data_IF_018814203489
#
_entry.id   IF_018814203489
#
_cell.length_a   1.000
_cell.length_b   1.000
_cell.length_c   1.000
_cell.angle_alpha   90.00
_cell.angle_beta   90.00
_cell.angle_gamma   90.00
#
_symmetry.space_group_name_H-M   'P 1'
#
loop_
_entity.id
_entity.type
_entity.pdbx_description
1 polymer ?
#
# COMPACT_ATOMS: atom_id res chain seq x y z
N UNK A 1 -25.20 9.36 35.46
CA UNK A 1 -25.39 8.44 34.11
C UNK A 1 -26.33 8.36 32.91
N UNK A 2 -25.81 9.45 31.91
CA UNK A 2 -25.65 9.85 30.71
C UNK A 2 -24.59 9.93 29.81
N UNK A 3 -23.43 8.93 29.96
CA UNK A 3 -22.56 9.39 28.96
C UNK A 3 -22.07 8.35 27.86
N UNK A 4 -23.19 7.48 28.14
CA UNK A 4 -23.26 6.17 26.52
C UNK A 4 -23.99 6.97 25.86
N UNK A 5 -24.71 7.87 25.60
CA UNK A 5 -25.42 8.37 24.61
C UNK A 5 -24.48 9.17 23.48
N UNK A 6 -23.53 9.93 23.73
CA UNK A 6 -22.36 10.75 22.85
C UNK A 6 -21.63 10.13 21.94
N UNK A 7 -21.32 8.63 22.70
CA UNK A 7 -20.12 7.84 22.09
C UNK A 7 -21.06 6.78 21.15
N UNK A 8 -22.26 6.68 21.34
CA UNK A 8 -23.20 5.92 20.33
C UNK A 8 -23.98 6.57 19.31
N UNK A 9 -24.17 8.36 19.38
CA UNK A 9 -24.07 9.09 18.05
C UNK A 9 -22.83 9.68 17.52
N UNK A 10 -21.91 9.52 17.78
CA UNK A 10 -20.98 9.52 17.37
C UNK A 10 -20.67 8.67 15.93
N UNK A 11 -20.68 7.31 16.65
CA UNK A 11 -20.36 5.73 15.53
C UNK A 11 -21.47 6.11 14.37
N UNK A 12 -22.97 7.27 14.49
CA UNK A 12 -23.80 6.52 13.17
C UNK A 12 -24.12 7.81 12.78
N UNK A 13 -22.73 9.13 13.07
CA UNK A 13 -22.50 9.87 11.53
C UNK A 13 -21.82 9.32 10.68
N UNK A 14 -22.15 9.73 9.63
CA UNK A 14 -21.51 9.11 8.59
C UNK A 14 -20.24 9.56 8.43
N UNK A 15 -18.68 8.45 7.69
CA UNK A 15 -17.65 8.77 7.73
C UNK A 15 -17.92 10.86 7.08
N UNK A 16 -17.35 11.37 7.27
CA UNK A 16 -17.03 12.59 6.87
C UNK A 16 -16.66 12.77 5.43
N UNK A 17 -16.83 12.98 4.05
CA UNK A 17 -16.24 13.17 2.98
C UNK A 17 -14.72 14.08 2.83
N UNK A 18 -15.12 14.13 3.70
CA UNK A 18 -13.51 15.23 4.29
C UNK A 18 -12.17 13.86 4.77
N UNK A 19 -12.94 13.52 6.15
CA UNK A 19 -12.52 12.29 6.75
C UNK A 19 -11.93 11.43 5.50
N UNK A 20 -12.71 10.89 4.24
CA UNK A 20 -12.73 10.07 3.45
C UNK A 20 -11.60 10.77 2.47
N UNK A 21 -11.46 11.95 2.14
CA UNK A 21 -10.62 12.53 1.19
C UNK A 21 -9.27 12.81 2.30
N UNK A 22 -9.25 12.89 3.77
CA UNK A 22 -7.60 12.82 3.84
C UNK A 22 -6.83 11.54 3.80
N UNK A 23 -7.86 10.72 4.56
CA UNK A 23 -7.06 8.98 4.14
C UNK A 23 -7.00 8.45 2.72
N UNK A 24 -7.75 9.41 1.41
CA UNK A 24 -7.24 9.35 -0.15
C UNK A 24 -5.58 10.14 0.33
N UNK A 25 -5.62 11.44 0.60
CA UNK A 25 -4.41 12.27 0.58
C UNK A 25 -3.04 11.20 1.32
N UNK A 26 -3.79 10.79 2.31
CA UNK A 26 -2.54 9.59 2.59
C UNK A 26 -1.85 8.32 1.74
N UNK A 27 -3.26 7.85 1.49
CA UNK A 27 -2.67 6.26 0.31
C UNK A 27 -1.66 6.94 -0.74
N UNK A 28 -2.24 7.98 -1.50
CA UNK A 28 -1.46 8.98 -3.12
C UNK A 28 -0.18 9.22 -2.13
N UNK A 29 -0.04 10.04 -1.01
CA UNK A 29 1.35 10.35 -0.15
C UNK A 29 2.04 8.98 -0.24
N UNK A 30 1.64 7.71 0.26
CA UNK A 30 2.31 6.70 0.58
C UNK A 30 2.42 6.11 -0.64
N UNK A 31 1.81 6.06 -2.32
CA UNK A 31 2.05 5.87 -3.49
C UNK A 31 3.13 6.51 -3.97
N UNK A 32 3.16 7.67 -4.09
CA UNK A 32 4.24 8.80 -4.05
C UNK A 32 5.51 8.99 -3.93
N UNK A 33 5.23 8.60 -2.63
CA UNK A 33 6.72 8.54 -2.16
C UNK A 33 7.53 6.58 -2.35
N UNK A 34 6.48 5.43 -2.21
CA UNK A 34 7.10 4.34 -2.95
C UNK A 34 7.71 4.68 -4.11
N UNK A 35 6.91 5.11 -5.10
CA UNK A 35 7.37 5.28 -6.72
C UNK A 35 8.87 5.81 -6.80
N UNK A 36 8.37 7.43 -5.67
CA UNK A 36 9.70 8.22 -5.80
C UNK A 36 11.10 7.58 -4.96
N UNK A 37 11.16 6.70 -4.07
CA UNK A 37 11.89 5.61 -3.88
C UNK A 37 12.31 4.77 -4.77
N UNK A 38 11.45 4.20 -5.37
CA UNK A 38 11.77 3.33 -6.81
C UNK A 38 12.41 3.66 -8.11
N UNK A 39 11.79 4.95 -8.51
CA UNK A 39 13.31 5.53 -8.96
C UNK A 39 14.61 6.65 -8.83
N UNK A 40 14.59 6.75 -7.30
CA UNK A 40 15.83 6.79 -6.79
C UNK A 40 17.03 6.09 -6.58
N UNK A 41 15.98 4.87 -6.12
CA UNK A 41 16.68 3.44 -6.13
C UNK A 41 16.69 2.90 -7.83
N UNK A 42 16.41 3.12 -8.60
CA UNK A 42 16.54 2.86 -9.97
C UNK A 42 17.82 3.59 -10.14
N UNK A 43 17.99 4.79 -10.79
CA UNK A 43 18.98 5.48 -10.34
C UNK A 43 20.30 5.37 -9.78
N UNK A 44 19.98 4.65 -9.03
CA UNK A 44 21.18 4.33 -7.76
C UNK A 44 21.65 2.89 -8.56
N UNK A 45 21.01 2.09 -8.88
CA UNK A 45 20.86 0.62 -9.24
C UNK A 45 21.99 1.05 -10.87
N UNK A 46 21.41 1.69 -11.47
CA UNK A 46 21.86 2.11 -12.96
C UNK A 46 23.13 1.96 -13.04
N UNK A 47 24.21 2.80 -12.12
CA UNK A 47 25.58 3.05 -11.87
C UNK A 47 25.78 1.60 -11.56
N UNK A 48 25.60 0.69 -10.66
CA UNK A 48 25.73 -0.55 -9.85
C UNK A 48 25.73 -1.15 -10.92
N UNK A 49 25.00 -1.29 -11.77
CA UNK A 49 24.64 -2.74 -12.80
C UNK A 49 26.33 -2.52 -14.00
N UNK A 50 26.44 -1.75 -14.15
CA UNK A 50 27.57 -1.61 -15.03
C UNK A 50 29.17 -2.31 -14.34
N UNK A 51 28.93 -2.55 -13.11
CA UNK A 51 29.95 -2.73 -12.25
C UNK A 51 29.52 -4.41 -12.24
N UNK A 52 28.45 -4.98 -11.98
CA UNK A 52 28.40 -6.15 -11.37
C UNK A 52 26.79 -7.16 -12.04
N UNK A 53 27.27 -7.00 -12.88
CA UNK A 53 25.96 -7.73 -14.32
C UNK A 53 25.79 -9.14 -13.53
N UNK A 54 26.28 -10.05 -12.64
CA UNK A 54 25.73 -11.12 -11.79
C UNK A 54 24.78 -10.80 -11.03
N UNK A 55 24.42 -9.70 -10.15
CA UNK A 55 23.10 -9.53 -9.35
C UNK A 55 22.34 -8.83 -10.07
N UNK A 56 22.61 -8.59 -11.25
CA UNK A 56 21.62 -8.33 -12.61
C UNK A 56 20.06 -8.94 -12.30
N UNK A 57 19.77 -9.79 -12.01
CA UNK A 57 18.81 -11.01 -12.35
C UNK A 57 18.10 -11.30 -10.88
N UNK A 58 18.89 -10.72 -9.92
CA UNK A 58 18.57 -10.89 -8.62
C UNK A 58 17.61 -9.15 -8.21
N UNK A 59 18.26 -8.12 -8.90
CA UNK A 59 17.80 -7.01 -8.67
C UNK A 59 15.87 -6.79 -9.85
N UNK A 60 16.01 -7.35 -10.29
CA UNK A 60 15.07 -7.81 -11.28
C UNK A 60 13.85 -8.36 -11.02
N UNK A 61 14.18 -9.60 -10.15
CA UNK A 61 13.28 -10.72 -9.81
C UNK A 61 12.87 -9.59 -7.97
N UNK A 62 13.35 -8.49 -7.18
CA UNK A 62 13.35 -8.03 -6.76
C UNK A 62 12.02 -6.77 -6.63
N UNK A 63 12.31 -5.76 -7.93
CA UNK A 63 11.91 -5.27 -8.32
C UNK A 63 10.50 -5.66 -9.16
N UNK A 64 10.36 -6.91 -9.82
CA UNK A 64 9.01 -7.75 -10.06
C UNK A 64 8.13 -7.89 -8.94
N UNK A 65 8.80 -8.65 -7.69
CA UNK A 65 8.36 -8.29 -6.86
C UNK A 65 7.63 -7.27 -5.92
N UNK A 66 8.60 -5.96 -6.29
CA UNK A 66 7.96 -4.95 -5.40
C UNK A 66 6.89 -4.39 -6.35
N UNK A 67 7.13 -4.32 -7.64
CA UNK A 67 5.94 -4.00 -8.54
C UNK A 67 4.63 -4.92 -8.16
N UNK A 68 4.48 -6.33 -8.17
CA UNK A 68 3.19 -6.98 -7.33
C UNK A 68 3.29 -6.47 -6.16
N UNK A 69 3.84 -6.21 -5.42
CA UNK A 69 2.87 -5.30 -4.04
C UNK A 69 2.39 -4.57 -4.43
N UNK A 70 2.85 -2.97 -4.98
CA UNK A 70 2.42 -1.79 -5.78
C UNK A 70 0.89 -2.58 -6.31
N UNK A 71 1.11 -3.23 -7.28
CA UNK A 71 -0.56 -3.78 -7.55
C UNK A 71 -1.60 -4.61 -6.62
N UNK A 72 -1.28 -4.99 -5.79
CA UNK A 72 -1.88 -5.86 -4.97
C UNK A 72 -1.84 -4.55 -3.66
N UNK A 73 -1.60 -4.03 -3.57
CA UNK A 73 -1.37 -2.40 -2.52
C UNK A 73 -2.87 -1.74 -3.36
N UNK A 74 -3.02 -1.64 -4.68
CA UNK A 74 -3.65 -0.69 -5.27
C UNK A 74 -5.09 -1.33 -5.25
N UNK A 75 -5.02 -2.75 -6.06
CA UNK A 75 -6.17 -3.70 -5.26
C UNK A 75 -6.73 -3.73 -4.35
N UNK A 76 -6.01 -3.59 -2.98
CA UNK A 76 -6.63 -3.84 -1.51
C UNK A 76 -7.21 -2.06 -1.34
N UNK A 77 -6.34 -1.40 -1.93
CA UNK A 77 -7.04 0.13 -1.60
C UNK A 77 -8.42 0.53 -2.23
N UNK A 78 -8.34 0.32 -3.62
CA UNK A 78 -10.10 -0.26 -4.53
C UNK A 78 -10.92 -1.51 -3.53
N UNK A 79 -11.22 -2.12 -3.00
CA UNK A 79 -11.34 -2.93 -2.10
C UNK A 79 -12.12 -2.49 -0.69
N UNK A 80 -11.43 -1.35 -0.36
CA UNK A 80 -11.54 -0.67 1.16
C UNK A 80 -12.62 0.46 0.44
N UNK A 81 -12.59 1.11 -0.66
CA UNK A 81 -13.52 1.94 -1.53
C UNK A 81 -14.99 1.23 -1.59
N UNK A 82 -14.75 0.35 -2.17
CA UNK A 82 -15.89 -0.18 -2.41
C UNK A 82 -17.01 -1.08 -0.91
N UNK A 83 -15.81 -0.75 0.13
CA UNK A 83 -16.09 -1.65 1.52
C UNK A 83 -17.06 -0.37 1.90
N UNK A 84 -16.12 1.17 2.33
CA UNK A 84 -16.81 2.32 2.71
C UNK A 84 -18.54 2.57 1.69
N UNK A 85 -18.36 2.36 0.09
CA UNK A 85 -19.55 2.80 -0.30
C UNK A 85 -21.01 2.28 -0.20
N UNK A 86 -20.38 0.72 -0.05
CA UNK A 86 -21.59 -0.74 0.26
C UNK A 86 -21.89 -0.25 1.64
N UNK A 87 -21.12 0.11 2.87
CA UNK A 87 -21.41 0.78 4.22
C UNK A 87 -22.40 1.87 4.25
N UNK A 88 -22.32 2.74 3.37
CA UNK A 88 -23.27 3.93 3.30
C UNK A 88 -24.42 3.82 2.46
N UNK A 89 -24.43 3.05 1.33
CA UNK A 89 -25.48 2.65 0.62
C UNK A 89 -26.24 1.76 1.42
N UNK A 90 -25.59 0.72 2.32
CA UNK A 90 -26.44 -0.08 3.74
C UNK A 90 -27.53 1.11 4.91
N UNK A 91 -26.73 2.30 4.84
CA UNK A 91 -27.04 3.38 5.75
C UNK A 91 -28.22 3.79 5.49
N UNK A 92 -27.97 4.24 3.96
CA UNK A 92 -29.17 4.70 3.43
C UNK A 92 -30.48 3.67 3.17
N UNK A 93 -29.93 2.81 3.36
CA UNK A 93 -31.14 1.20 2.49
C UNK A 93 -31.73 1.14 4.19
N UNK A 94 -31.26 1.04 5.02
CA UNK A 94 -31.90 1.26 6.45
C UNK A 94 -32.67 2.41 6.69
N UNK A 95 -32.09 3.60 6.34
CA UNK A 95 -33.16 4.68 6.47
C UNK A 95 -34.83 4.81 5.90
N UNK A 96 -34.34 4.38 4.59
CA UNK A 96 -35.29 3.66 3.79
C UNK A 96 -36.26 2.47 4.01
N UNK A 97 -36.00 1.74 5.12
CA UNK A 97 -36.95 0.62 5.68
C UNK A 97 -36.54 -0.35 4.33
N UNK A 98 -35.14 -0.49 3.99
CA UNK A 98 -35.64 -1.69 2.69
C UNK A 98 -34.67 -2.50 3.45
N UNK A 99 -34.93 -4.18 3.85
CA UNK A 99 -34.49 -4.83 4.36
C UNK A 99 -33.59 -5.77 3.80
N UNK A 100 -33.91 -5.72 2.46
CA UNK A 100 -33.25 -6.42 1.16
C UNK A 100 -31.83 -6.07 1.26
N UNK A 101 -31.68 -4.68 0.30
CA UNK A 101 -30.86 -3.77 0.13
C UNK A 101 -29.80 -3.87 1.13
N UNK A 102 -30.33 -3.51 2.39
CA UNK A 102 -29.30 -3.31 3.81
C UNK A 102 -28.22 -4.83 3.69
N UNK A 103 -29.37 -5.60 3.94
CA UNK A 103 -28.26 -7.29 4.16
C UNK A 103 -27.93 -7.26 3.21
N UNK A 104 -28.21 -7.21 1.32
CA UNK A 104 -26.65 -7.25 0.38
C UNK A 104 -25.85 -6.51 0.67
N UNK A 105 -25.74 -5.30 1.03
CA UNK A 105 -24.64 -4.37 1.34
C UNK A 105 -23.75 -4.38 2.15
N UNK A 106 -24.75 -4.83 3.26
CA UNK A 106 -23.82 -5.26 4.25
C UNK A 106 -23.08 -6.45 4.15
N UNK A 107 -23.17 -7.79 3.65
CA UNK A 107 -22.70 -8.73 3.08
C UNK A 107 -21.32 -8.21 2.12
N UNK A 108 -21.80 -7.46 1.34
CA UNK A 108 -20.65 -7.25 0.29
C UNK A 108 -19.81 -5.65 0.72
N UNK A 109 -20.38 -5.30 1.85
CA UNK A 109 -18.81 -4.23 2.65
C UNK A 109 -18.05 -5.44 3.46
N UNK A 110 -18.48 -6.32 4.24
CA UNK A 110 -17.58 -7.26 4.58
C UNK A 110 -16.59 -7.91 3.82
N UNK A 111 -17.62 -8.24 2.87
CA UNK A 111 -16.70 -9.44 2.13
C UNK A 111 -15.67 -8.34 1.18
N UNK A 112 -15.79 -7.44 0.91
CA UNK A 112 -14.79 -5.96 0.37
C UNK A 112 -13.45 -5.72 1.39
N UNK A 113 -13.84 -5.89 2.82
CA UNK A 113 -13.30 -5.52 3.15
C UNK A 113 -12.38 -6.61 3.90
N UNK A 114 -12.82 -7.89 3.88
CA UNK A 114 -12.19 -9.21 4.07
C UNK A 114 -11.08 -9.41 3.42
N UNK A 115 -11.51 -8.61 1.76
CA UNK A 115 -10.40 -9.13 0.44
C UNK A 115 -9.79 -8.17 1.05
N UNK A 116 -9.59 -6.72 0.90
CA UNK A 116 -8.99 -5.78 1.30
C UNK A 116 -7.89 -6.11 1.75
N UNK A 117 -8.48 -6.52 3.59
CA UNK A 117 -7.09 -7.20 4.22
C UNK A 117 -6.32 -8.32 3.60
N UNK A 118 -6.86 -8.96 3.58
CA UNK A 118 -5.96 -10.41 2.23
C UNK A 118 -4.60 -10.00 1.84
N UNK A 119 -5.73 -8.78 0.15
CA UNK A 119 -4.41 -8.02 -0.85
C UNK A 119 -3.44 -7.30 0.30
N UNK A 120 -3.78 -6.77 1.54
CA UNK A 120 -2.40 -5.62 1.97
C UNK A 120 -1.90 -6.65 2.88
N UNK A 121 -2.19 -7.78 3.18
CA UNK A 121 -1.21 -8.62 3.70
C UNK A 121 0.08 -8.42 2.81
N UNK A 122 -0.54 -9.70 1.68
CA UNK A 122 0.18 -10.41 0.63
C UNK A 122 1.01 -8.93 0.16
N UNK A 123 0.68 -7.64 -0.35
CA UNK A 123 1.71 -6.61 -0.78
C UNK A 123 2.30 -6.23 0.49
N UNK A 124 2.06 -6.56 1.46
CA UNK A 124 3.14 -5.97 2.77
C UNK A 124 4.41 -7.32 2.79
N UNK A 125 4.20 -8.64 2.52
CA UNK A 125 4.96 -9.23 2.18
C UNK A 125 5.61 -9.32 0.96
N UNK A 126 5.21 -9.24 -0.21
CA UNK A 126 5.58 -8.55 -1.23
C UNK A 126 6.70 -7.62 -1.39
N UNK A 127 6.32 -6.49 -0.65
CA UNK A 127 7.28 -5.66 -0.07
C UNK A 127 8.50 -5.69 0.88
N UNK A 128 8.64 -5.93 1.89
CA UNK A 128 9.48 -7.40 2.93
C UNK A 128 10.47 -8.16 1.93
N UNK A 129 9.85 -8.62 1.16
CA UNK A 129 10.37 -9.97 0.49
C UNK A 129 11.32 -9.26 -0.63
N UNK A 130 10.61 -8.36 -1.10
CA UNK A 130 11.65 -7.44 -2.34
C UNK A 130 12.83 -6.82 -1.62
N UNK A 131 12.60 -6.12 -0.77
CA UNK A 131 13.32 -5.22 0.76
C UNK A 131 14.01 -6.08 1.10
N UNK A 132 14.20 -7.76 1.74
CA UNK A 132 14.87 -8.17 2.18
C UNK A 132 16.31 -9.04 0.74
N UNK A 133 15.34 -9.00 -0.25
CA UNK A 133 16.29 -9.46 -1.07
C UNK A 133 17.46 -8.07 -2.05
N UNK A 134 16.34 -7.26 -2.05
CA UNK A 134 17.29 -5.67 -2.08
C UNK A 134 18.38 -5.30 -1.00
N UNK A 135 18.70 -6.07 -0.17
CA UNK A 135 19.64 -5.95 0.84
C UNK A 135 20.73 -7.07 0.62
N UNK A 136 20.20 -8.17 0.65
CA UNK A 136 21.12 -9.34 0.02
C UNK A 136 21.45 -9.15 -0.97
N UNK A 137 21.32 -8.62 -1.67
CA UNK A 137 21.99 -8.09 -3.08
C UNK A 137 23.20 -7.11 -3.03
N UNK A 138 22.61 -5.87 -1.78
CA UNK A 138 23.52 -4.63 -1.83
C UNK A 138 24.94 -5.62 -1.08
N UNK A 139 24.34 -6.32 -0.12
CA UNK A 139 25.50 -6.74 0.68
C UNK A 139 26.52 -7.55 0.37
N UNK A 140 25.89 -8.20 -1.31
CA UNK A 140 26.87 -9.36 -1.70
C UNK A 140 27.70 -8.30 -2.64
N UNK A 141 27.68 -7.47 -2.45
CA UNK A 141 28.01 -6.21 -4.04
C UNK A 141 29.62 -6.46 -3.38
N UNK A 142 31.02 -6.75 -3.82
CA UNK A 142 32.24 -6.35 -2.94
C UNK A 142 32.49 -4.67 -3.02
N UNK A 143 32.86 -4.42 -1.56
CA UNK A 143 32.86 -2.96 -1.14
C UNK A 143 33.93 -2.64 -1.60
N UNK A 144 34.08 -2.06 -3.16
CA UNK A 144 35.51 -1.72 -3.36
C UNK A 144 35.71 -0.42 -2.73
N UNK A 145 36.20 -0.05 -1.76
CA UNK A 145 36.77 1.17 -0.92
C UNK A 145 37.62 2.08 -2.18
N UNK A 146 36.42 3.11 -2.70
CA UNK A 146 36.61 4.38 -3.44
C UNK A 146 38.11 4.95 -3.34
N UNK A 147 39.13 4.31 -3.30
CA UNK A 147 40.43 4.62 -3.36
C UNK A 147 40.25 6.05 -4.99
N UNK A 148 39.69 6.84 -3.30
CA UNK A 148 39.79 8.50 -4.18
C UNK A 148 41.12 8.80 -4.46
N UNK A 149 41.77 8.51 -6.29
CA UNK A 149 42.88 8.76 -6.37
C UNK A 149 42.55 10.55 -6.79
N UNK A 150 44.13 10.97 -6.04
CA UNK A 150 44.07 11.98 -5.14
C UNK A 150 44.45 13.00 -6.48
N UNK A 151 44.21 13.65 -7.43
CA UNK A 151 44.84 14.44 -8.58
C UNK A 151 46.43 14.59 -8.37
N UNK A 152 47.48 13.78 -9.14
CA UNK A 152 48.56 14.55 -9.12
C UNK A 152 48.45 15.90 -9.24
N UNK A 153 49.11 17.15 -8.72
CA UNK A 153 49.48 18.40 -8.58
C UNK A 153 50.10 18.50 -10.13
#
# INVERSE_FOLDING_TARGET
MDNEDAWSKEQLEPLSLFDLANKWSEAVKVLGAGNGAGLVAAGAALSAFAKYPTMLPVIKASGCLFFAGTLTFAVSFALIQLSIFSYDEMLHAIRKNSRTLAKENSKRSSSSMESANRFAILSAFCFFLALLIGIVAFLMMPGEVVAVSRPNP
#
